data_IF_147783954075
#
_entry.id   IF_147783954075
#
_cell.length_a   1.000
_cell.length_b   1.000
_cell.length_c   1.000
_cell.angle_alpha   90.00
_cell.angle_beta   90.00
_cell.angle_gamma   90.00
#
_symmetry.space_group_name_H-M   'P 1'
#
loop_
_entity.id
_entity.type
_entity.pdbx_description
1 polymer ?
#
# COMPACT_ATOMS: atom_id res chain seq x y z
N UNK A 1 1.19 -14.41 -1.84
CA UNK A 1 1.87 -13.25 -1.67
C UNK A 1 1.83 -12.01 -0.64
N UNK A 2 2.77 -11.09 -0.23
CA UNK A 2 2.10 -10.16 0.69
C UNK A 2 2.25 -8.41 0.36
N UNK A 3 1.26 -7.95 1.23
CA UNK A 3 1.40 -6.37 0.80
C UNK A 3 1.43 -6.17 2.33
N UNK A 4 2.33 -5.04 2.81
CA UNK A 4 2.66 -4.06 3.76
C UNK A 4 1.86 -2.97 4.32
N UNK A 5 1.57 -2.69 5.02
CA UNK A 5 0.73 -1.42 5.58
C UNK A 5 1.39 -1.12 7.05
N UNK A 6 1.35 0.41 7.24
CA UNK A 6 1.65 0.79 8.18
C UNK A 6 0.65 1.69 8.92
N UNK A 7 0.15 1.46 9.96
CA UNK A 7 -1.68 2.17 10.23
C UNK A 7 -1.39 3.30 10.91
N UNK A 8 -0.24 4.04 10.60
CA UNK A 8 0.30 5.27 11.21
C UNK A 8 -0.64 6.24 10.90
N UNK A 9 -1.45 5.85 9.20
CA UNK A 9 -2.26 7.18 9.23
C UNK A 9 -3.15 6.75 7.72
N UNK A 10 -4.18 7.36 7.29
CA UNK A 10 -5.31 6.76 6.39
C UNK A 10 -4.60 6.14 5.00
N UNK A 11 -4.92 5.28 4.23
CA UNK A 11 -4.47 4.83 3.37
C UNK A 11 -4.57 5.82 2.16
N UNK A 12 -3.68 5.42 1.19
CA UNK A 12 -2.91 6.60 0.17
C UNK A 12 -2.97 5.91 -1.36
N UNK A 13 -2.18 6.71 -2.09
CA UNK A 13 -1.91 6.02 -3.76
C UNK A 13 -1.07 5.39 -3.86
N UNK A 14 0.04 5.46 -2.54
CA UNK A 14 1.11 4.50 -2.77
C UNK A 14 0.48 2.89 -1.86
N UNK A 15 -0.18 2.78 -1.07
CA UNK A 15 -1.12 2.04 -0.46
C UNK A 15 -2.07 0.96 -1.95
N UNK A 16 -3.02 1.84 -2.35
CA UNK A 16 -3.24 1.53 -3.84
C UNK A 16 -2.69 0.30 -4.60
N UNK A 17 -1.33 1.09 -4.96
CA UNK A 17 -0.64 0.67 -5.93
C UNK A 17 0.03 -0.51 -5.66
N UNK A 18 0.36 -1.32 -3.97
CA UNK A 18 0.93 -2.17 -3.25
C UNK A 18 0.02 -3.58 -3.90
N UNK A 19 -1.58 -2.92 -3.53
CA UNK A 19 -2.37 -3.57 -3.45
C UNK A 19 -2.44 -4.19 -5.34
N UNK A 20 -2.90 -3.13 -5.98
CA UNK A 20 -3.37 -3.44 -7.60
C UNK A 20 -2.19 -3.79 -7.92
N UNK A 21 -0.66 -4.12 -7.79
CA UNK A 21 0.54 -4.41 -8.51
C UNK A 21 0.08 -6.26 -7.86
N UNK A 22 0.24 -6.39 -7.08
CA UNK A 22 -0.36 -7.58 -6.35
C UNK A 22 -1.41 -8.43 -6.93
N UNK A 23 -2.06 -7.54 -6.95
CA UNK A 23 -3.17 -8.16 -7.86
C UNK A 23 -3.43 -8.72 -8.86
N UNK A 24 -2.71 -7.75 -9.92
CA UNK A 24 -2.23 -7.85 -10.96
C UNK A 24 -1.02 -9.95 -11.45
N UNK A 25 -0.39 -9.96 -10.21
CA UNK A 25 0.93 -10.69 -10.63
C UNK A 25 -0.31 -12.17 -9.99
N UNK A 26 -1.01 -11.86 -9.07
CA UNK A 26 -2.19 -12.92 -8.73
C UNK A 26 -2.97 -13.26 -10.25
N UNK A 27 -3.33 -12.43 -10.48
CA UNK A 27 -4.04 -12.86 -12.08
C UNK A 27 -2.98 -13.73 -13.18
N UNK A 28 -2.17 -12.82 -13.12
CA UNK A 28 -0.93 -13.77 -14.17
C UNK A 28 -0.61 -15.08 -13.50
N UNK A 29 -0.77 -15.05 -12.46
CA UNK A 29 -0.10 -16.57 -11.70
C UNK A 29 -1.39 -17.52 -11.63
N UNK A 30 -2.38 -17.49 -11.71
CA UNK A 30 -3.71 -18.37 -12.30
C UNK A 30 -3.82 -18.90 -13.59
N UNK A 31 -3.39 -17.80 -14.41
CA UNK A 31 -3.32 -18.42 -15.70
C UNK A 31 -2.36 -18.96 -15.91
N UNK A 32 -1.30 -18.83 -15.06
CA UNK A 32 0.47 -19.72 -15.74
C UNK A 32 0.24 -20.63 -15.03
N UNK A 33 -0.12 -20.64 -13.51
CA UNK A 33 -0.20 -22.31 -12.90
C UNK A 33 -1.24 -22.05 -12.43
N UNK A 34 -1.70 -23.90 -11.62
CA UNK A 34 -2.60 -24.54 -11.05
C UNK A 34 -2.87 -24.65 -9.58
N UNK A 35 -1.60 -23.44 -8.84
CA UNK A 35 -1.20 -23.13 -7.56
C UNK A 35 -1.95 -22.24 -6.79
N UNK A 36 -2.62 -22.86 -5.97
CA UNK A 36 -3.43 -21.58 -5.13
C UNK A 36 -3.14 -20.46 -4.84
N UNK A 37 -3.55 -18.95 -4.78
CA UNK A 37 -2.88 -17.62 -4.65
C UNK A 37 -3.67 -17.03 -3.91
N UNK A 38 -3.17 -16.30 -2.48
CA UNK A 38 -3.73 -15.18 -2.00
C UNK A 38 -3.18 -14.48 -1.81
N UNK A 39 -3.44 -12.69 -1.27
CA UNK A 39 -2.89 -11.97 -0.90
C UNK A 39 -3.49 -11.61 0.20
N UNK A 40 -1.93 -11.82 1.18
CA UNK A 40 -2.14 -11.26 2.99
C UNK A 40 -2.15 -9.60 2.73
N UNK A 41 -2.96 -9.07 3.04
CA UNK A 41 -2.47 -7.60 3.35
C UNK A 41 -2.44 -7.34 5.32
N UNK A 42 -1.28 -7.02 5.30
CA UNK A 42 -0.46 -6.99 6.51
C UNK A 42 -0.68 -5.47 7.37
N UNK A 43 -1.12 -5.39 8.13
CA UNK A 43 -0.84 -4.40 9.19
C UNK A 43 -0.23 -4.56 10.34
N UNK A 44 1.21 -3.75 10.12
CA UNK A 44 2.16 -3.47 11.59
C UNK A 44 1.58 -2.60 12.36
N UNK A 45 -0.02 -3.10 12.77
CA UNK A 45 -0.79 -2.17 13.79
C UNK A 45 -0.32 -2.26 15.59
N UNK A 46 0.91 -3.41 16.01
CA UNK A 46 1.08 -3.36 16.83
C UNK A 46 2.61 -2.39 16.98
N UNK A 47 2.80 -1.99 15.99
CA UNK A 47 4.23 -0.76 16.13
C UNK A 47 3.77 0.65 16.84
N UNK A 48 4.66 1.01 17.93
CA UNK A 48 4.43 2.10 18.78
C UNK A 48 4.22 3.32 17.78
N UNK A 49 3.46 3.95 18.35
CA UNK A 49 2.74 5.87 17.58
C UNK A 49 4.40 6.36 17.90
N UNK A 50 5.22 6.48 16.79
CA UNK A 50 6.80 7.03 17.20
C UNK A 50 5.99 8.77 16.85
N UNK A 51 4.98 9.22 16.12
CA UNK A 51 5.16 10.89 16.27
C UNK A 51 3.26 10.95 15.91
N UNK A 52 2.81 12.11 16.41
CA UNK A 52 1.44 12.69 16.17
C UNK A 52 1.34 12.61 14.74
N UNK A 53 0.77 12.11 13.88
CA UNK A 53 0.16 12.67 12.46
C UNK A 53 -0.28 14.06 12.19
N UNK A 54 0.25 15.66 11.08
CA UNK A 54 -0.26 16.41 11.36
C UNK A 54 -2.15 16.85 11.10
N UNK A 55 -2.62 15.54 10.05
CA UNK A 55 -4.14 15.82 9.90
C UNK A 55 -4.82 14.82 10.77
N UNK A 56 -4.43 14.89 11.64
CA UNK A 56 -5.62 14.05 12.90
C UNK A 56 -6.27 14.86 14.08
N UNK A 57 -7.25 14.91 14.74
CA UNK A 57 -7.84 15.72 15.58
C UNK A 57 -7.23 15.37 16.98
N UNK A 58 -7.76 16.21 17.91
CA UNK A 58 -7.02 15.48 19.62
C UNK A 58 -5.34 15.11 19.31
N UNK A 59 -4.78 16.20 18.83
CA UNK A 59 -3.49 15.60 18.75
C UNK A 59 -2.95 15.88 20.11
N UNK A 60 -3.41 16.02 21.23
CA UNK A 60 -3.04 16.10 22.58
C UNK A 60 -2.91 14.80 23.01
N UNK A 61 -3.87 14.09 22.36
CA UNK A 61 -4.35 12.78 23.07
C UNK A 61 -3.04 12.05 22.22
N UNK A 62 -3.20 11.82 21.65
CA UNK A 62 -2.12 11.24 20.84
C UNK A 62 -0.79 10.87 21.63
N UNK A 63 -0.24 12.33 21.75
CA UNK A 63 0.64 12.92 22.66
C UNK A 63 1.41 12.34 23.64
N UNK A 64 0.36 12.09 24.44
CA UNK A 64 -0.12 11.77 25.78
C UNK A 64 -0.05 9.81 25.36
N UNK A 65 0.27 9.47 24.58
CA UNK A 65 0.13 7.45 24.27
C UNK A 65 0.83 7.56 22.95
N UNK A 66 2.38 8.75 22.78
CA UNK A 66 2.84 7.93 22.05
C UNK A 66 4.12 7.08 22.78
N UNK A 67 4.93 6.24 21.47
CA UNK A 67 5.21 4.63 22.23
C UNK A 67 4.39 3.88 22.45
N UNK A 68 3.21 3.20 22.68
CA UNK A 68 1.74 2.43 22.83
C UNK A 68 2.03 1.81 21.34
N UNK A 69 1.47 1.10 21.44
CA UNK A 69 1.34 0.09 20.06
C UNK A 69 -0.45 0.78 19.14
N UNK A 70 -0.32 0.64 18.67
CA UNK A 70 -1.02 1.54 17.44
C UNK A 70 -2.62 1.28 17.63
N UNK A 71 -2.61 -0.21 18.30
CA UNK A 71 -4.01 -0.75 18.91
C UNK A 71 -4.61 -0.49 20.29
N UNK A 72 -3.82 0.56 21.11
CA UNK A 72 -3.38 0.51 22.33
C UNK A 72 -3.56 2.27 22.59
N UNK A 73 -3.62 3.06 21.18
CA UNK A 73 -3.75 4.32 21.25
C UNK A 73 -4.96 4.39 21.16
N UNK A 74 -5.96 4.88 22.52
CA UNK A 74 -7.27 5.92 21.89
C UNK A 74 -7.57 6.10 20.03
N UNK A 75 -8.01 6.47 19.66
CA UNK A 75 -8.62 6.49 18.56
C UNK A 75 -9.11 8.40 18.68
N UNK A 76 -8.15 8.62 17.66
CA UNK A 76 -8.84 10.49 17.89
C UNK A 76 -9.99 11.17 17.50
N UNK A 77 -10.62 10.14 16.77
CA UNK A 77 -11.89 11.00 15.81
C UNK A 77 -12.99 9.99 16.10
N UNK A 78 -12.81 8.83 17.58
CA UNK A 78 -13.62 8.69 18.47
C UNK A 78 -14.61 7.60 17.75
N UNK A 79 -14.44 6.90 16.62
CA UNK A 79 -15.11 5.96 16.04
C UNK A 79 -14.96 4.56 16.09
N UNK A 80 -13.74 4.06 16.48
CA UNK A 80 -13.44 2.72 16.82
C UNK A 80 -12.78 2.79 18.48
N UNK A 81 -12.22 1.69 18.83
CA UNK A 81 -11.69 1.35 20.21
C UNK A 81 -10.11 1.89 20.12
N UNK A 82 -9.59 1.99 19.02
CA UNK A 82 -8.58 2.35 18.73
C UNK A 82 -7.86 3.29 17.67
N UNK A 83 -6.36 3.55 17.57
CA UNK A 83 -6.09 5.04 16.25
C UNK A 83 -5.80 2.97 15.34
N UNK A 84 -5.17 2.45 15.81
CA UNK A 84 -4.96 1.34 14.99
C UNK A 84 -6.22 0.75 14.15
N UNK A 85 -7.39 0.53 15.03
CA UNK A 85 -8.40 -0.44 14.87
C UNK A 85 -9.15 0.63 13.68
N UNK A 86 -9.08 2.23 13.79
CA UNK A 86 -9.70 3.13 12.95
C UNK A 86 -8.91 2.89 11.56
N UNK A 87 -7.79 3.19 11.84
CA UNK A 87 -6.96 2.90 9.95
C UNK A 87 -6.85 1.55 9.73
N UNK A 88 -7.54 0.50 10.38
CA UNK A 88 -7.22 -0.82 9.78
C UNK A 88 -8.48 -0.58 8.88
N UNK A 89 -10.35 -0.14 9.77
CA UNK A 89 -11.02 -0.27 9.07
C UNK A 89 -11.38 0.29 7.69
N UNK A 90 -9.96 2.01 7.79
CA UNK A 90 -10.10 2.58 6.54
C UNK A 90 -9.44 1.90 5.71
N UNK A 91 -8.81 1.13 5.60
CA UNK A 91 -8.04 -0.17 4.85
C UNK A 91 -9.11 -0.46 4.55
N UNK A 92 -9.67 -1.57 5.10
CA UNK A 92 -10.46 -2.86 4.82
C UNK A 92 -11.44 -1.46 3.58
N UNK A 93 -12.09 -0.49 4.00
CA UNK A 93 -13.19 -0.22 3.32
C UNK A 93 -12.81 0.64 1.77
N UNK A 94 -11.36 1.06 2.01
CA UNK A 94 -10.86 1.53 1.28
C UNK A 94 -10.11 0.34 0.08
N UNK A 95 -9.89 -0.67 0.29
CA UNK A 95 -9.90 -2.09 -0.33
C UNK A 95 -10.74 -2.13 -1.37
N UNK A 96 -11.62 -2.53 -0.18
CA UNK A 96 -13.28 -2.95 -0.60
C UNK A 96 -13.85 -2.12 -1.55
N UNK A 97 -13.83 -0.87 -1.80
CA UNK A 97 -13.68 -0.05 -2.55
C UNK A 97 -13.64 0.01 -3.80
N UNK A 98 -12.47 -0.55 -4.09
CA UNK A 98 -11.57 -1.25 -5.27
C UNK A 98 -11.63 -2.64 -5.49
N UNK A 99 -12.71 -3.14 -4.68
CA UNK A 99 -13.33 -4.75 -5.09
C UNK A 99 -11.66 -5.42 -5.31
N UNK A 100 -10.97 -5.34 -4.54
CA UNK A 100 -9.67 -5.56 -4.14
C UNK A 100 -10.13 -7.81 -3.12
N UNK A 101 -9.26 -8.79 -3.79
CA UNK A 101 -9.32 -9.75 -2.64
C UNK A 101 -8.43 -9.85 -2.09
N UNK A 102 -8.43 -10.01 -1.27
CA UNK A 102 -7.10 -9.92 0.10
C UNK A 102 -7.64 -10.65 1.30
N UNK A 103 -6.67 -11.15 2.18
CA UNK A 103 -7.11 -11.79 2.92
C UNK A 103 -6.46 -10.88 4.40
N UNK A 104 -6.75 -9.75 5.40
CA UNK A 104 -6.26 -8.86 6.09
C UNK A 104 -6.14 -9.95 7.39
N UNK A 105 -4.64 -9.37 7.70
CA UNK A 105 -3.90 -9.91 8.70
C UNK A 105 -3.74 -8.63 9.83
N UNK A 106 -3.73 -8.70 10.96
CA UNK A 106 -3.16 -7.34 11.93
C UNK A 106 -1.96 -8.07 12.86
N UNK A 107 -1.09 -6.95 12.58
CA UNK A 107 0.23 -7.76 13.93
C UNK A 107 -0.13 -8.31 15.20
N UNK A 108 -0.76 -6.97 15.88
CA UNK A 108 -1.26 -7.30 17.30
C UNK A 108 -2.08 -8.48 17.08
N UNK A 109 -2.86 -8.68 16.28
CA UNK A 109 -4.13 -10.15 16.42
C UNK A 109 -2.53 -11.63 16.81
N UNK A 110 -1.77 -11.34 15.58
CA UNK A 110 -0.73 -12.41 15.41
C UNK A 110 -0.05 -12.64 15.79
N UNK A 111 0.45 -11.81 16.57
CA UNK A 111 1.11 -11.91 18.04
C UNK A 111 0.23 -12.07 19.43
N UNK A 112 -0.61 -11.45 19.66
CA UNK A 112 -1.47 -11.70 20.88
C UNK A 112 -2.44 -12.85 20.71
N UNK A 113 -3.04 -13.50 19.63
CA UNK A 113 -3.10 -15.11 19.48
C UNK A 113 -2.20 -16.66 19.63
N UNK A 114 -1.03 -15.58 19.67
CA UNK A 114 0.09 -17.01 19.86
C UNK A 114 0.77 -17.37 18.64
N UNK A 115 0.22 -16.95 17.43
CA UNK A 115 0.04 -17.88 16.38
C UNK A 115 2.03 -17.17 15.81
N UNK A 116 2.36 -16.62 15.91
CA UNK A 116 3.83 -16.27 15.94
C UNK A 116 5.13 -16.93 17.08
N UNK A 117 4.49 -17.25 18.12
CA UNK A 117 4.82 -18.35 18.95
C UNK A 117 5.93 -18.97 18.77
N UNK A 118 5.99 -19.97 17.80
CA UNK A 118 7.03 -20.72 17.27
C UNK A 118 8.34 -19.74 16.90
N UNK A 119 7.37 -19.30 15.88
CA UNK A 119 8.31 -18.30 14.99
C UNK A 119 9.42 -17.38 15.77
N UNK A 120 8.48 -16.99 16.89
CA UNK A 120 9.45 -16.07 17.77
C UNK A 120 10.75 -16.49 18.23
N UNK A 121 10.18 -18.06 18.51
CA UNK A 121 11.31 -19.46 19.61
C UNK A 121 12.74 -19.42 18.71
N UNK A 122 12.25 -19.73 16.96
CA UNK A 122 13.26 -19.38 16.30
C UNK A 122 14.08 -18.45 16.09
N UNK A 123 13.49 -17.19 16.31
CA UNK A 123 14.14 -15.88 16.49
C UNK A 123 15.23 -15.68 17.27
N UNK A 124 14.44 -16.35 18.85
CA UNK A 124 15.58 -16.23 19.89
C UNK A 124 16.45 -17.17 20.40
N UNK A 125 16.20 -18.45 19.60
CA UNK A 125 17.42 -19.25 19.06
C UNK A 125 18.33 -18.79 18.40
N UNK A 126 17.83 -17.86 17.31
CA UNK A 126 19.42 -17.20 16.51
C UNK A 126 19.34 -15.90 16.68
N UNK A 127 19.44 -15.82 18.43
CA UNK A 127 19.55 -14.16 18.31
C UNK A 127 20.88 -13.73 18.04
N UNK A 128 22.12 -14.53 18.21
CA UNK A 128 23.54 -14.05 18.27
C UNK A 128 24.11 -13.44 16.51
N UNK A 129 23.22 -14.58 15.85
CA UNK A 129 23.28 -15.04 14.50
C UNK A 129 22.98 -13.90 14.07
N UNK A 130 21.80 -13.10 14.18
CA UNK A 130 20.50 -11.70 13.41
C UNK A 130 21.49 -10.98 14.38
N UNK A 131 22.27 -10.58 15.96
CA UNK A 131 22.76 -9.69 15.84
C UNK A 131 23.84 -9.58 15.43
N UNK A 132 24.53 -10.21 14.83
CA UNK A 132 25.99 -10.12 14.02
C UNK A 132 25.47 -9.73 12.61
N UNK A 133 24.37 -9.65 11.99
CA UNK A 133 23.91 -9.64 10.96
C UNK A 133 23.53 -7.78 10.87
N UNK A 134 22.99 -7.68 11.85
CA UNK A 134 22.25 -6.69 11.87
C UNK A 134 22.99 -4.88 12.19
N UNK A 135 23.90 -5.70 13.76
CA UNK A 135 24.47 -4.67 14.51
C UNK A 135 26.02 -3.67 13.27
N UNK A 136 26.15 -4.90 12.19
CA UNK A 136 27.42 -3.82 11.46
C UNK A 136 27.10 -2.94 10.27
N UNK A 137 25.43 -2.84 10.30
CA UNK A 137 24.61 -1.97 9.59
C UNK A 137 24.47 -0.60 10.24
N UNK A 138 24.73 -0.68 11.69
CA UNK A 138 24.04 0.60 12.93
C UNK A 138 25.39 1.71 12.83
N UNK A 139 25.07 2.80 13.15
CA UNK A 139 26.25 3.61 14.18
C UNK A 139 26.81 3.36 15.11
N UNK A 140 27.40 3.46 16.02
CA UNK A 140 28.10 3.42 17.21
C UNK A 140 27.09 3.28 18.26
N UNK A 141 26.12 4.53 18.55
CA UNK A 141 25.03 5.02 19.44
C UNK A 141 24.03 3.74 19.29
N UNK A 142 23.34 3.29 18.04
CA UNK A 142 22.33 2.31 18.10
C UNK A 142 22.79 0.79 18.22
N UNK A 143 24.25 0.99 17.90
CA UNK A 143 24.50 -0.80 18.42
C UNK A 143 24.60 -1.10 19.60
N UNK A 144 24.69 0.16 20.65
CA UNK A 144 24.68 0.08 22.37
C UNK A 144 23.41 -0.30 22.57
N UNK A 145 22.19 0.20 21.89
CA UNK A 145 20.53 0.24 22.33
C UNK A 145 19.98 -0.87 21.63
N UNK A 146 20.35 -1.41 20.30
CA UNK A 146 19.78 -2.00 19.95
C UNK A 146 19.86 -3.69 20.04
N UNK A 147 18.05 -4.20 20.03
CA UNK A 147 18.00 -5.64 20.23
C UNK A 147 16.66 -6.10 18.98
N UNK A 148 17.10 -6.87 18.65
CA UNK A 148 15.45 -8.09 17.91
C UNK A 148 14.43 -8.09 18.28
N UNK A 149 14.13 -7.90 20.01
CA UNK A 149 13.05 -7.83 20.50
C UNK A 149 12.90 -6.84 21.10
N UNK A 150 11.46 -6.34 21.07
CA UNK A 150 11.04 -4.78 21.65
C UNK A 150 10.17 -5.32 22.54
N UNK A 151 10.54 -5.53 23.44
CA UNK A 151 9.23 -5.51 25.17
C UNK A 151 8.31 -4.56 25.22
N UNK A 152 7.18 -5.12 25.36
CA UNK A 152 6.01 -4.40 26.23
C UNK A 152 6.10 -3.87 27.59
N UNK A 153 6.13 -2.48 27.75
CA UNK A 153 6.33 -2.25 29.27
C UNK A 153 4.41 -2.52 29.75
N UNK A 154 4.84 -3.42 30.93
CA UNK A 154 4.06 -4.13 31.67
C UNK A 154 3.28 -2.60 32.48
N UNK A 155 3.95 -1.90 32.93
CA UNK A 155 3.44 -1.27 33.48
C UNK A 155 2.68 0.59 32.79
N UNK A 156 3.91 0.90 31.78
CA UNK A 156 2.96 2.12 30.52
C UNK A 156 2.53 1.84 29.37
N UNK A 157 2.68 0.08 29.04
CA UNK A 157 2.07 -0.20 28.11
C UNK A 157 2.92 0.22 26.31
N UNK A 158 3.92 0.81 27.24
CA UNK A 158 4.84 1.50 25.85
C UNK A 158 5.92 0.50 25.33
N UNK A 159 6.12 0.55 23.72
CA UNK A 159 7.50 -0.41 23.07
C UNK A 159 8.46 -0.01 23.34
N UNK A 160 9.18 -0.91 24.04
CA UNK A 160 10.69 -0.15 24.27
C UNK A 160 11.57 -0.74 23.44
N UNK A 161 12.43 0.32 22.59
CA UNK A 161 13.36 0.38 21.96
C UNK A 161 14.88 0.19 23.24
N UNK A 162 14.68 -0.69 23.51
CA UNK A 162 16.11 -0.78 24.74
C UNK A 162 17.17 -2.62 24.49
N UNK A 163 18.66 -2.06 25.12
CA UNK A 163 18.92 -3.42 24.96
C UNK A 163 18.20 -4.36 25.80
N UNK A 164 18.37 -5.47 24.95
CA UNK A 164 17.92 -7.23 26.01
C UNK A 164 19.53 -6.92 26.80
N UNK A 165 19.74 -7.27 27.96
CA UNK A 165 20.74 -8.02 28.82
C UNK A 165 20.95 -9.26 28.97
N UNK A 166 20.08 -10.01 28.96
CA UNK A 166 19.99 -11.51 28.89
C UNK A 166 18.93 -12.24 28.22
N UNK A 167 18.97 -13.49 27.77
CA UNK A 167 18.02 -13.82 27.41
C UNK A 167 18.19 -15.57 27.64
N UNK A 168 16.74 -16.16 27.80
CA UNK A 168 16.84 -17.28 28.84
C UNK A 168 16.02 -18.20 27.35
N UNK A 169 16.37 -19.21 26.52
CA UNK A 169 16.20 -19.23 25.10
C UNK A 169 14.93 -20.79 25.67
N UNK A 170 15.07 -21.67 27.02
CA UNK A 170 14.28 -22.85 27.09
C UNK A 170 13.28 -21.76 27.89
N UNK A 171 13.21 -20.82 28.02
CA UNK A 171 12.12 -20.04 28.87
C UNK A 171 11.14 -19.18 28.05
N UNK A 172 11.72 -19.04 26.89
CA UNK A 172 11.36 -17.73 26.33
C UNK A 172 10.91 -16.61 26.72
N UNK A 173 12.26 -16.30 27.47
CA UNK A 173 12.37 -15.07 27.90
C UNK A 173 13.09 -14.04 27.65
N UNK A 174 13.11 -13.30 27.77
CA UNK A 174 14.27 -11.58 27.50
C UNK A 174 14.17 -10.91 29.15
N UNK A 175 15.57 -10.35 29.22
CA UNK A 175 15.54 -9.86 30.22
C UNK A 175 16.08 -8.23 30.21
N UNK A 176 15.65 -6.98 30.35
CA UNK A 176 15.98 -5.56 29.90
C UNK A 176 15.60 -4.83 31.11
N UNK A 177 16.30 -4.10 31.33
CA UNK A 177 16.55 -2.46 32.00
C UNK A 177 15.37 -2.13 31.89
N UNK A 178 14.03 -1.46 32.93
CA UNK A 178 13.61 -0.12 33.02
C UNK A 178 14.42 0.84 34.33
N UNK A 179 14.52 1.62 33.81
CA UNK A 179 14.63 2.93 34.70
C UNK A 179 15.85 2.05 36.08
N UNK A 180 16.95 1.51 35.79
CA UNK A 180 17.66 0.94 36.65
C UNK A 180 16.66 -0.56 37.65
N UNK A 181 15.96 -1.01 37.09
CA UNK A 181 15.55 -2.22 37.69
C UNK A 181 15.48 -3.30 36.73
N UNK A 182 15.75 -4.49 37.10
CA UNK A 182 15.77 -5.65 35.55
C UNK A 182 14.46 -6.42 35.38
N UNK A 183 13.91 -6.23 34.42
CA UNK A 183 12.46 -6.66 34.46
C UNK A 183 12.31 -7.94 33.70
N UNK A 184 11.91 -9.14 33.92
CA UNK A 184 11.57 -10.34 32.42
C UNK A 184 10.51 -10.28 31.63
N UNK A 185 10.29 -10.41 30.58
CA UNK A 185 9.51 -10.40 30.06
C UNK A 185 9.24 -11.79 29.01
N UNK A 186 8.18 -12.76 29.13
CA UNK A 186 8.16 -13.87 27.84
C UNK A 186 8.01 -13.06 26.42
N UNK A 187 8.88 -13.24 25.39
CA UNK A 187 8.47 -12.84 23.88
C UNK A 187 7.52 -13.82 23.53
N UNK A 188 6.08 -14.49 24.09
CA UNK A 188 4.82 -14.83 23.57
C UNK A 188 4.09 -13.67 23.67
N UNK A 189 2.89 -14.44 22.99
CA UNK A 189 1.42 -13.78 23.46
C UNK A 189 1.56 -12.16 23.41
N UNK A 190 2.33 -11.54 22.47
CA UNK A 190 2.32 -9.91 22.63
C UNK A 190 3.10 -9.30 23.73
N UNK A 191 3.66 -9.75 24.43
CA UNK A 191 4.40 -9.28 24.94
C UNK A 191 5.55 -8.76 24.87
N UNK A 192 6.25 -8.91 24.06
CA UNK A 192 6.76 -8.83 22.88
C UNK A 192 6.88 -8.69 21.32
N UNK A 193 7.37 -7.20 20.62
CA UNK A 193 7.52 -7.38 19.54
C UNK A 193 8.57 -7.83 18.78
N UNK A 194 9.29 -8.09 17.84
CA UNK A 194 10.23 -7.52 16.70
C UNK A 194 10.10 -6.60 16.35
N UNK A 195 11.70 -5.69 16.46
CA UNK A 195 12.11 -4.83 15.41
C UNK A 195 11.94 -5.30 14.27
N UNK A 196 11.46 -4.10 13.05
CA UNK A 196 11.21 -4.20 11.66
C UNK A 196 11.64 -4.54 10.81
N UNK A 197 13.02 -4.88 10.74
CA UNK A 197 13.83 -5.94 9.56
C UNK A 197 13.80 -7.23 9.96
N UNK A 198 13.76 -7.79 11.63
CA UNK A 198 13.62 -8.84 12.03
C UNK A 198 12.13 -9.53 11.91
N UNK A 199 11.10 -8.57 12.28
CA UNK A 199 9.84 -9.09 11.92
C UNK A 199 9.20 -9.01 10.16
N UNK A 200 9.88 -8.55 9.77
CA UNK A 200 9.89 -8.88 8.80
C UNK A 200 10.04 -9.72 8.07
N UNK A 201 11.40 -10.73 8.16
CA UNK A 201 11.37 -11.86 7.89
C UNK A 201 10.82 -12.99 8.55
N UNK A 202 10.04 -12.87 10.18
CA UNK A 202 9.61 -13.87 10.48
C UNK A 202 8.52 -13.52 9.97
N UNK A 203 7.72 -12.88 9.44
CA UNK A 203 6.22 -12.79 8.66
C UNK A 203 6.53 -13.76 7.58
N UNK A 204 7.59 -13.38 6.59
CA UNK A 204 7.82 -14.27 5.66
C UNK A 204 7.83 -15.91 5.94
N UNK A 205 8.27 -16.15 7.26
CA UNK A 205 9.09 -16.95 7.75
C UNK A 205 7.30 -17.69 8.17
N UNK A 206 6.93 -16.86 9.28
CA UNK A 206 5.27 -17.65 9.88
C UNK A 206 4.03 -17.89 8.70
N UNK A 207 4.26 -16.67 7.46
CA UNK A 207 3.51 -16.91 6.85
C UNK A 207 3.25 -17.62 5.48
N UNK A 208 4.65 -18.08 5.03
CA UNK A 208 4.60 -19.51 4.12
C UNK A 208 4.66 -18.16 2.94
N UNK A 209 5.43 -16.66 2.62
CA UNK A 209 5.11 -16.04 1.80
C UNK A 209 6.39 -15.71 0.78
N UNK A 210 5.69 -16.52 -0.94
CA UNK A 210 6.43 -16.83 -1.73
C UNK A 210 6.78 -15.56 -2.68
N UNK A 211 6.07 -14.20 -2.19
CA UNK A 211 5.94 -13.09 -3.00
C UNK A 211 5.85 -11.80 -2.54
N UNK A 212 6.54 -10.59 -2.54
CA UNK A 212 6.25 -9.53 -2.17
C UNK A 212 7.36 -8.12 -2.87
N UNK A 213 6.86 -7.09 -3.31
CA UNK A 213 7.06 -6.30 -3.89
C UNK A 213 7.53 -4.84 -2.69
N UNK A 214 8.06 -4.39 -3.04
CA UNK A 214 8.37 -2.98 -2.34
C UNK A 214 8.97 -1.96 -2.45
N UNK A 215 8.72 -0.67 -2.04
CA UNK A 215 9.85 0.28 -2.45
C UNK A 215 11.00 0.52 -2.48
N UNK A 216 11.87 1.27 -3.31
CA UNK A 216 12.76 1.25 -3.15
C UNK A 216 13.94 1.47 -2.17
N UNK A 217 13.17 3.09 -1.44
CA UNK A 217 13.45 3.20 -0.04
C UNK A 217 13.75 1.64 1.12
N UNK A 218 13.03 0.38 0.92
CA UNK A 218 12.92 -0.28 1.94
C UNK A 218 14.16 -1.83 1.49
N UNK A 219 15.12 -1.21 0.32
CA UNK A 219 16.15 -2.39 -0.80
C UNK A 219 17.05 -2.86 0.83
N UNK A 220 17.25 -1.99 1.34
CA UNK A 220 18.48 -1.88 2.62
C UNK A 220 17.74 -2.85 3.25
N UNK A 221 16.32 -2.73 3.43
CA UNK A 221 16.04 -3.37 4.96
C UNK A 221 15.68 -5.04 4.01
N UNK A 222 15.42 -4.92 3.19
CA UNK A 222 14.66 -6.65 1.94
C UNK A 222 16.01 -7.84 2.52
N UNK A 223 17.14 -6.68 1.94
CA UNK A 223 18.48 -7.56 1.56
C UNK A 223 18.88 -7.95 3.28
N UNK A 224 18.66 -7.25 4.79
CA UNK A 224 18.96 -7.63 5.82
C UNK A 224 17.78 -8.77 6.37
N UNK A 225 16.36 -8.82 6.07
CA UNK A 225 15.33 -9.57 6.47
C UNK A 225 15.93 -10.78 5.38
N UNK A 226 16.47 -11.02 4.11
CA UNK A 226 16.74 -11.70 3.12
C UNK A 226 17.76 -12.59 4.02
N UNK A 227 18.88 -11.90 4.46
CA UNK A 227 20.00 -12.36 5.02
C UNK A 227 19.18 -13.10 6.68
N UNK A 228 18.43 -12.71 7.53
CA UNK A 228 17.73 -13.19 8.46
C UNK A 228 17.05 -14.58 8.14
N UNK A 229 16.37 -14.38 7.17
CA UNK A 229 14.95 -15.69 6.88
C UNK A 229 16.04 -16.90 6.13
N UNK A 230 17.18 -16.62 5.55
CA UNK A 230 18.06 -17.96 5.83
C UNK A 230 18.94 -18.65 6.69
N UNK A 231 19.04 -17.32 7.37
CA UNK A 231 19.66 -17.68 8.99
C UNK A 231 18.60 -18.94 9.27
N UNK A 232 17.43 -18.61 9.90
CA UNK A 232 16.41 -19.02 10.21
C UNK A 232 16.05 -20.25 9.31
N UNK A 233 16.50 -20.64 8.28
CA UNK A 233 16.09 -22.20 7.63
C UNK A 233 15.18 -21.91 6.68
N UNK A 234 14.59 -21.07 6.18
CA UNK A 234 14.00 -20.74 4.80
C UNK A 234 14.78 -19.65 3.74
N UNK A 235 13.69 -20.29 2.55
CA UNK A 235 14.22 -19.24 1.50
C UNK A 235 13.33 -17.91 1.41
N UNK A 236 13.64 -16.83 0.90
CA UNK A 236 13.25 -15.40 1.21
C UNK A 236 12.56 -15.65 -0.16
N UNK A 237 11.23 -14.78 0.01
CA UNK A 237 10.21 -14.42 -1.32
C UNK A 237 10.76 -13.96 -2.51
N UNK A 238 10.31 -14.26 -3.86
CA UNK A 238 10.57 -13.43 -4.73
C UNK A 238 9.85 -12.31 -4.66
N UNK A 239 10.46 -11.21 -5.71
CA UNK A 239 9.85 -9.98 -5.47
C UNK A 239 11.20 -9.20 -6.04
N UNK A 240 10.84 -7.73 -6.49
CA UNK A 240 11.11 -6.68 -6.46
C UNK A 240 10.94 -5.55 -6.17
N UNK A 241 11.85 -4.42 -6.12
CA UNK A 241 11.93 -2.86 -5.62
C UNK A 241 10.97 -2.73 -6.91
N UNK A 242 9.90 -1.74 -6.50
CA UNK A 242 9.80 -0.74 -7.29
C UNK A 242 9.78 1.30 -6.67
N UNK A 243 9.90 1.77 -8.07
CA UNK A 243 10.61 2.79 -8.12
C UNK A 243 9.26 4.27 -7.53
N UNK A 244 9.32 5.35 -6.72
CA UNK A 244 8.60 6.22 -5.87
C UNK A 244 7.95 6.76 -7.12
N UNK A 245 6.87 7.65 -6.87
CA UNK A 245 6.61 8.55 -7.74
C UNK A 245 6.67 9.62 -7.28
N UNK A 246 6.98 10.57 -8.09
CA UNK A 246 7.84 12.11 -7.97
C UNK A 246 6.81 12.99 -8.49
N UNK A 247 7.17 14.34 -8.06
CA UNK A 247 5.87 15.15 -8.59
C UNK A 247 6.31 15.79 -10.04
N UNK A 248 5.31 16.88 -10.24
CA UNK A 248 5.20 17.27 -11.47
C UNK A 248 6.82 18.39 -11.43
N UNK A 249 7.88 18.71 -10.74
CA UNK A 249 9.10 18.99 -10.57
C UNK A 249 10.60 17.59 -10.44
N UNK A 250 9.57 16.94 -10.25
CA UNK A 250 10.33 15.31 -10.03
C UNK A 250 11.01 15.11 -8.45
N UNK A 251 10.32 15.99 -7.49
CA UNK A 251 10.59 15.80 -6.29
C UNK A 251 10.32 14.30 -5.82
N UNK A 252 10.80 13.59 -4.98
CA UNK A 252 9.53 12.37 -4.37
C UNK A 252 8.48 13.37 -3.45
N UNK A 253 7.11 12.84 -4.08
CA UNK A 253 5.55 12.58 -3.75
C UNK A 253 6.19 12.47 -2.15
N UNK A 254 5.29 13.41 -1.16
CA UNK A 254 5.37 12.75 0.54
C UNK A 254 4.04 13.30 0.92
N UNK A 255 3.41 12.33 1.83
CA UNK A 255 2.30 13.29 2.42
C UNK A 255 2.51 14.64 3.34
N UNK A 256 3.50 14.63 3.73
CA UNK A 256 3.65 16.14 4.85
C UNK A 256 3.97 17.19 3.56
N UNK A 257 4.40 17.19 2.36
CA UNK A 257 4.53 17.72 1.12
C UNK A 257 3.12 18.33 0.53
N UNK A 258 1.90 17.20 0.68
CA UNK A 258 0.59 17.15 -0.27
C UNK A 258 0.85 17.34 -1.58
N UNK A 259 2.25 17.27 -2.25
CA UNK A 259 2.25 17.27 -3.42
C UNK A 259 2.17 16.08 -4.17
N UNK A 260 1.97 16.08 -5.62
CA UNK A 260 0.93 14.91 -6.41
C UNK A 260 -0.68 15.10 -6.12
N UNK A 261 -1.06 14.31 -6.86
CA UNK A 261 -2.38 14.07 -7.34
C UNK A 261 -2.79 13.06 -6.44
N UNK A 262 -3.82 13.18 -5.40
CA UNK A 262 -4.74 12.22 -4.12
C UNK A 262 -5.33 11.38 -5.42
N UNK A 263 -5.72 10.21 -4.36
CA UNK A 263 -6.95 9.28 -4.90
C UNK A 263 -8.56 9.70 -5.74
N UNK A 264 -8.59 10.51 -4.52
CA UNK A 264 -9.83 10.88 -5.39
C UNK A 264 -10.20 12.09 -5.94
N UNK A 265 -8.83 12.53 -5.84
CA UNK A 265 -8.15 13.73 -7.12
C UNK A 265 -8.08 12.77 -8.83
N UNK A 266 -8.06 11.64 -8.56
CA UNK A 266 -7.61 11.16 -9.69
C UNK A 266 -9.29 10.45 -10.39
N UNK A 267 -10.17 9.82 -9.60
CA UNK A 267 -11.23 9.65 -9.49
C UNK A 267 -11.45 10.58 -9.96
N UNK A 268 -12.46 11.56 -9.35
CA UNK A 268 -12.59 12.87 -10.04
C UNK A 268 -12.52 13.09 -11.59
N UNK A 269 -11.33 13.05 -12.38
CA UNK A 269 -11.20 12.49 -13.90
C UNK A 269 -10.85 11.38 -14.54
N UNK A 270 -11.23 9.87 -13.96
CA UNK A 270 -11.11 9.29 -14.30
C UNK A 270 -11.06 8.07 -13.51
N UNK A 271 -11.45 7.02 -14.20
CA UNK A 271 -12.02 5.44 -13.52
C UNK A 271 -10.67 4.48 -12.49
N UNK A 272 -11.30 4.35 -11.96
CA UNK A 272 -10.14 3.26 -10.98
C UNK A 272 -9.33 2.50 -11.64
N UNK A 273 -9.79 1.80 -12.85
CA UNK A 273 -9.02 0.97 -13.42
C UNK A 273 -7.77 1.66 -14.55
N UNK A 274 -7.97 2.67 -14.72
CA UNK A 274 -6.96 3.63 -15.48
C UNK A 274 -5.89 4.11 -14.35
N UNK A 275 -5.74 4.10 -13.18
CA UNK A 275 -5.38 4.22 -12.07
C UNK A 275 -4.61 2.88 -11.84
N UNK A 276 -5.39 1.83 -11.97
CA UNK A 276 -4.52 0.48 -11.87
C UNK A 276 -3.54 0.46 -12.73
N UNK A 277 -3.84 0.71 -13.95
CA UNK A 277 -3.28 0.37 -15.10
C UNK A 277 -1.45 1.05 -15.38
N UNK A 278 -1.91 2.54 -14.77
CA UNK A 278 -0.63 3.73 -14.07
C UNK A 278 0.11 3.19 -13.05
N UNK A 279 -0.46 2.70 -12.00
CA UNK A 279 -0.11 2.12 -10.65
C UNK A 279 1.08 1.05 -11.38
N UNK A 280 0.73 -0.12 -12.22
CA UNK A 280 1.27 -1.47 -12.87
C UNK A 280 2.27 -1.01 -13.75
N UNK A 281 1.94 -0.40 -14.49
CA UNK A 281 3.21 0.51 -16.16
C UNK A 281 4.67 0.13 -15.18
N UNK A 282 5.68 0.23 -15.77
CA UNK A 282 6.97 0.11 -15.50
C UNK A 282 6.82 0.34 -13.97
N UNK A 283 7.05 -0.77 -13.29
CA UNK A 283 7.32 -0.12 -12.17
C UNK A 283 8.52 -0.46 -11.88
N UNK A 284 9.70 0.00 -12.08
CA UNK A 284 11.18 0.08 -11.74
C UNK A 284 11.27 1.16 -12.41
N UNK A 285 10.48 2.11 -12.88
CA UNK A 285 10.90 3.26 -13.51
C UNK A 285 9.92 4.30 -12.60
N UNK A 286 10.52 5.40 -11.81
CA UNK A 286 9.97 6.56 -11.36
C UNK A 286 9.24 7.65 -12.50
N UNK A 287 8.05 7.73 -11.83
CA UNK A 287 7.07 7.85 -12.40
C UNK A 287 6.29 9.64 -11.79
N UNK A 288 5.98 10.57 -12.51
CA UNK A 288 5.49 11.53 -12.07
C UNK A 288 3.67 11.61 -12.11
N UNK A 289 3.24 11.75 -10.91
CA UNK A 289 2.05 11.50 -10.70
C UNK A 289 1.29 13.10 -10.29
N UNK A 290 0.92 13.47 -11.11
CA UNK A 290 0.52 14.95 -11.11
C UNK A 290 -0.77 14.86 -12.52
N UNK A 291 -1.75 16.62 -12.41
CA UNK A 291 -2.85 16.09 -12.60
C UNK A 291 -3.20 15.93 -14.97
N UNK A 292 -2.15 16.62 -15.09
CA UNK A 292 -2.35 16.14 -16.51
C UNK A 292 -1.83 14.80 -16.87
N UNK A 293 -1.46 13.83 -16.46
CA UNK A 293 -0.78 12.60 -16.78
C UNK A 293 -2.41 11.70 -16.48
N UNK A 294 -3.66 12.53 -16.16
CA UNK A 294 -4.78 11.55 -16.03
C UNK A 294 -5.09 11.44 -16.98
N UNK A 295 -5.36 12.43 -18.02
CA UNK A 295 -5.64 12.44 -19.54
C UNK A 295 -5.08 11.03 -20.44
N UNK A 296 -3.85 11.32 -20.80
CA UNK A 296 -2.11 10.39 -21.07
C UNK A 296 -2.79 9.22 -20.93
N UNK A 297 -3.02 8.68 -19.41
CA UNK A 297 -3.46 7.67 -18.61
C UNK A 297 -4.85 6.80 -19.07
N UNK A 298 -5.50 7.83 -19.48
CA UNK A 298 -7.15 7.17 -19.51
C UNK A 298 -6.97 6.72 -21.09
N UNK A 299 -6.08 7.63 -21.95
CA UNK A 299 -5.98 7.69 -23.56
C UNK A 299 -5.27 6.35 -23.46
N UNK A 300 -4.41 5.74 -23.01
CA UNK A 300 -3.22 4.86 -22.99
C UNK A 300 -3.88 3.52 -22.75
N UNK A 301 -5.04 3.39 -21.80
CA UNK A 301 -6.01 2.49 -20.89
C UNK A 301 -6.85 1.98 -22.07
N UNK A 302 -7.56 2.85 -22.64
CA UNK A 302 -8.37 2.82 -23.93
C UNK A 302 -7.80 2.54 -25.15
N UNK A 303 -6.73 2.12 -25.48
CA UNK A 303 -5.70 1.95 -26.86
C UNK A 303 -6.04 0.01 -25.97
N UNK A 304 -5.07 0.07 -25.29
CA UNK A 304 -4.78 -1.32 -24.52
C UNK A 304 -6.13 -2.00 -24.14
N UNK A 305 -6.99 -1.41 -24.17
CA UNK A 305 -8.74 -2.31 -24.27
C UNK A 305 -9.00 -2.41 -25.59
N UNK A 306 -8.84 -1.75 -26.42
CA UNK A 306 -9.02 -1.80 -28.32
C UNK A 306 -8.22 -2.60 -28.47
N UNK A 307 -6.85 -2.87 -27.97
CA UNK A 307 -5.78 -4.05 -28.99
C UNK A 307 -6.42 -5.24 -28.03
N UNK A 308 -7.01 -5.47 -26.67
CA UNK A 308 -6.95 -6.22 -26.16
C UNK A 308 -8.21 -7.59 -27.11
N UNK A 309 -8.79 -6.83 -27.87
CA UNK A 309 -10.10 -7.65 -29.01
C UNK A 309 -9.46 -8.27 -29.71
N UNK A 310 -8.73 -8.11 -29.95
CA UNK A 310 -7.87 -8.77 -31.36
C UNK A 310 -6.39 -9.65 -31.00
N UNK A 311 -6.63 -10.07 -29.83
CA UNK A 311 -5.31 -10.81 -28.81
C UNK A 311 -5.63 -11.83 -28.60
N UNK A 312 -4.65 -12.79 -28.92
CA UNK A 312 -4.75 -14.45 -28.16
C UNK A 312 -4.54 -14.52 -26.88
N UNK A 313 -4.58 -15.48 -25.92
CA UNK A 313 -4.81 -16.03 -24.79
C UNK A 313 -3.47 -15.31 -24.06
N UNK A 314 -1.89 -15.67 -25.34
CA UNK A 314 -0.44 -15.35 -24.89
C UNK A 314 -0.12 -13.74 -24.76
N UNK A 315 -1.07 -13.35 -25.63
CA UNK A 315 -0.59 -11.69 -26.13
C UNK A 315 -1.59 -10.69 -24.79
N UNK A 316 -2.66 -11.40 -24.43
CA UNK A 316 -3.40 -10.90 -23.59
C UNK A 316 -2.87 -10.96 -22.04
N UNK A 317 -2.14 -12.15 -21.76
CA UNK A 317 -1.02 -12.41 -20.82
C UNK A 317 0.19 -11.21 -20.55
N UNK A 318 0.11 -10.68 -21.54
CA UNK A 318 1.39 -9.61 -21.78
C UNK A 318 0.36 -8.24 -21.67
N UNK A 319 -0.72 -7.75 -21.70
CA UNK A 319 -1.78 -6.77 -21.74
C UNK A 319 -2.08 -6.43 -20.29
N UNK A 320 -1.20 -4.98 -19.52
CA UNK A 320 -1.70 -4.69 -18.24
C UNK A 320 -3.50 -5.00 -18.47
N UNK A 321 -4.09 -4.39 -18.85
CA UNK A 321 -5.42 -4.26 -18.98
C UNK A 321 -5.92 -5.06 -18.89
N UNK A 322 -5.34 -6.72 -19.45
CA UNK A 322 -6.25 -7.45 -18.81
C UNK A 322 -6.27 -8.12 -17.78
N UNK A 323 -5.27 -7.96 -16.63
CA UNK A 323 -4.99 -8.30 -15.42
C UNK A 323 -5.93 -6.73 -14.71
N UNK A 324 -5.46 -5.66 -14.87
CA UNK A 324 -6.69 -4.46 -14.55
C UNK A 324 -8.31 -5.14 -14.30
N UNK A 325 -8.69 -6.28 -15.84
CA UNK A 325 -9.72 -6.17 -15.03
C UNK A 325 -10.47 -7.57 -14.89
N UNK A 326 -9.33 -8.33 -14.33
CA UNK A 326 -8.98 -10.14 -14.23
C UNK A 326 -9.32 -10.95 -15.01
N UNK A 327 -9.05 -11.05 -16.08
CA UNK A 327 -9.39 -11.33 -17.14
C UNK A 327 -10.40 -11.28 -18.10
N UNK A 328 -11.24 -10.04 -17.70
CA UNK A 328 -12.67 -9.66 -18.27
C UNK A 328 -12.65 -8.27 -18.86
N UNK A 329 -11.79 -8.11 -20.11
CA UNK A 329 -11.65 -6.74 -20.62
C UNK A 329 -13.39 -6.62 -21.01
N UNK A 330 -13.55 -5.30 -21.26
CA UNK A 330 -14.74 -4.69 -21.88
C UNK A 330 -14.64 -4.53 -22.98
N UNK A 331 -15.43 -5.10 -23.56
CA UNK A 331 -15.71 -5.13 -25.47
C UNK A 331 -16.42 -4.26 -26.58
N UNK A 332 -16.45 -3.12 -25.50
CA UNK A 332 -17.05 -1.73 -26.01
C UNK A 332 -16.39 -1.10 -26.77
N UNK A 333 -16.72 -0.48 -28.16
CA UNK A 333 -15.88 0.04 -28.96
C UNK A 333 -15.59 1.67 -28.69
N UNK A 334 -14.21 1.69 -28.92
CA UNK A 334 -13.91 3.00 -28.31
C UNK A 334 -14.45 4.35 -29.43
N UNK A 335 -15.42 5.30 -29.21
CA UNK A 335 -15.85 6.20 -29.79
C UNK A 335 -14.97 6.94 -30.16
N UNK A 336 -13.89 7.88 -29.28
CA UNK A 336 -12.97 9.00 -29.39
C UNK A 336 -11.84 9.02 -28.37
N UNK A 337 -10.46 8.98 -28.56
CA UNK A 337 -9.62 9.33 -27.66
C UNK A 337 -10.64 10.06 -26.15
N UNK A 338 -9.87 10.23 -24.93
CA UNK A 338 -10.47 11.53 -23.57
C UNK A 338 -9.85 12.29 -24.38
N UNK A 339 -8.52 12.16 -24.71
CA UNK A 339 -7.90 13.75 -25.22
C UNK A 339 -8.64 14.44 -26.24
N UNK A 340 -9.54 13.59 -27.32
CA UNK A 340 -10.08 14.41 -28.17
C UNK A 340 -11.62 14.79 -27.43
N UNK A 341 -11.92 14.19 -26.67
CA UNK A 341 -13.53 14.57 -26.14
C UNK A 341 -13.25 15.74 -24.77
N UNK A 342 -12.06 15.73 -24.51
CA UNK A 342 -11.65 17.30 -23.78
C UNK A 342 -11.94 18.25 -24.54
N UNK A 343 -10.83 18.37 -26.06
CA UNK A 343 -10.88 19.06 -26.88
C UNK A 343 -12.54 19.63 -27.32
N UNK A 344 -13.35 18.65 -27.34
CA UNK A 344 -14.43 18.84 -27.67
C UNK A 344 -15.17 19.64 -26.73
N UNK A 345 -15.18 19.35 -25.70
CA UNK A 345 -15.77 20.02 -24.77
C UNK A 345 -15.20 21.53 -24.31
N UNK A 346 -14.02 21.79 -24.66
CA UNK A 346 -13.46 23.07 -24.40
C UNK A 346 -13.99 24.25 -26.04
N UNK A 347 -14.23 23.13 -26.92
CA UNK A 347 -14.69 24.29 -28.68
C UNK A 347 -15.50 24.46 -28.52
N UNK A 348 -16.69 23.27 -27.80
CA UNK A 348 -18.40 23.65 -28.13
C UNK A 348 -19.04 24.29 -26.83
N UNK A 349 -18.19 24.17 -25.53
CA UNK A 349 -18.11 24.85 -24.77
C UNK A 349 -19.46 24.34 -24.00
N UNK A 350 -19.38 22.74 -24.06
CA UNK A 350 -20.44 21.89 -23.13
C UNK A 350 -20.33 21.96 -22.14
N UNK A 351 -21.42 22.52 -21.19
CA UNK A 351 -21.57 22.18 -19.77
C UNK A 351 -21.97 21.33 -19.22
N UNK A 352 -23.00 19.88 -20.08
CA UNK A 352 -23.32 19.14 -19.55
C UNK A 352 -23.17 17.76 -20.41
N UNK A 353 -23.60 16.63 -19.78
CA UNK A 353 -23.24 15.14 -20.59
C UNK A 353 -24.47 15.58 -22.03
N UNK A 354 -25.45 16.00 -21.74
CA UNK A 354 -26.82 15.66 -22.84
C UNK A 354 -25.76 16.79 -24.02
N UNK A 355 -25.44 17.70 -23.88
CA UNK A 355 -24.85 18.81 -24.42
C UNK A 355 -23.84 17.94 -25.15
N UNK A 356 -22.74 17.52 -24.74
CA UNK A 356 -21.61 16.54 -24.85
C UNK A 356 -21.55 16.02 -26.04
N UNK A 357 -23.03 15.05 -25.81
CA UNK A 357 -23.53 13.62 -26.66
C UNK A 357 -23.80 14.27 -27.65
N UNK A 358 -24.73 15.19 -27.46
CA UNK A 358 -25.29 15.49 -29.04
C UNK A 358 -24.38 16.10 -29.81
N UNK A 359 -22.65 16.55 -29.62
CA UNK A 359 -21.70 17.08 -30.46
C UNK A 359 -20.97 15.36 -30.42
N UNK A 360 -20.70 14.47 -29.75
CA UNK A 360 -19.99 13.21 -29.74
C UNK A 360 -21.16 12.43 -31.15
N UNK A 361 -22.21 12.99 -31.40
CA UNK A 361 -23.00 11.73 -32.17
C UNK A 361 -22.65 12.69 -33.52
N UNK A 362 -22.42 13.72 -33.99
CA UNK A 362 -22.37 14.42 -34.95
C UNK A 362 -21.03 13.62 -35.93
N UNK A 363 -20.07 13.40 -34.91
CA UNK A 363 -19.03 12.45 -35.63
C UNK A 363 -19.00 10.95 -35.21
N UNK A 364 -20.15 10.30 -34.73
CA UNK A 364 -20.42 9.04 -35.15
C UNK A 364 -21.90 9.08 -34.66
N UNK A 365 -22.53 8.26 -35.70
CA UNK A 365 -23.84 8.25 -36.11
C UNK A 365 -24.02 6.98 -35.39
N UNK A 366 -25.25 6.90 -35.16
CA UNK A 366 -26.17 5.24 -34.48
C UNK A 366 -25.17 4.49 -33.25
N UNK A 367 -25.02 5.77 -32.45
CA UNK A 367 -24.37 5.41 -30.98
C UNK A 367 -25.61 5.60 -29.65
N UNK A 368 -25.26 5.24 -28.63
CA UNK A 368 -25.89 5.50 -27.53
C UNK A 368 -25.40 5.81 -26.25
N UNK A 369 -25.36 6.52 -24.98
CA UNK A 369 -25.42 5.97 -23.93
C UNK A 369 -25.37 4.68 -23.15
N UNK A 370 -26.74 4.14 -23.51
CA UNK A 370 -26.56 3.26 -22.55
C UNK A 370 -25.73 1.84 -23.47
N UNK A 371 -25.47 1.87 -24.48
CA UNK A 371 -24.60 1.20 -25.26
C UNK A 371 -23.33 1.04 -25.10
N UNK A 372 -22.88 2.37 -24.38
CA UNK A 372 -21.11 2.85 -24.36
C UNK A 372 -21.25 3.20 -22.91
N UNK A 373 -21.50 2.62 -22.05
CA UNK A 373 -21.16 2.98 -20.68
C UNK A 373 -20.39 3.49 -20.20
N UNK A 374 -18.74 2.70 -20.86
CA UNK A 374 -17.42 3.20 -20.05
C UNK A 374 -16.93 4.73 -21.08
N UNK A 375 -17.98 4.71 -22.29
CA UNK A 375 -17.64 6.18 -22.98
C UNK A 375 -18.41 7.11 -22.30
N UNK A 376 -19.78 7.10 -21.88
CA UNK A 376 -20.44 7.76 -21.32
C UNK A 376 -20.01 7.79 -20.21
N UNK A 377 -19.27 7.23 -18.97
CA UNK A 377 -18.47 7.65 -17.87
C UNK A 377 -17.19 9.23 -18.46
N UNK A 378 -16.11 8.36 -19.67
CA UNK A 378 -15.31 9.64 -19.84
C UNK A 378 -15.97 10.61 -20.28
N UNK A 379 -17.31 10.61 -21.03
CA UNK A 379 -18.23 12.26 -21.23
C UNK A 379 -18.10 13.10 -19.84
N UNK A 380 -18.87 11.75 -18.88
CA UNK A 380 -18.53 12.78 -17.58
C UNK A 380 -17.26 13.51 -17.00
N UNK A 381 -16.51 12.56 -16.69
CA UNK A 381 -14.95 12.87 -16.91
C UNK A 381 -14.68 14.38 -17.21
N UNK A 382 -14.90 14.61 -18.44
CA UNK A 382 -14.56 15.68 -19.02
C UNK A 382 -15.45 16.63 -19.20
N UNK A 383 -16.04 16.67 -18.76
CA UNK A 383 -17.29 17.88 -18.00
C UNK A 383 -16.54 18.21 -16.59
N UNK A 384 -16.30 17.05 -15.88
CA UNK A 384 -16.09 17.82 -14.60
C UNK A 384 -13.97 18.33 -14.68
N UNK A 385 -13.76 17.83 -15.83
CA UNK A 385 -12.24 18.42 -16.22
C UNK A 385 -12.31 19.72 -16.08
N UNK A 386 -13.47 20.00 -17.31
CA UNK A 386 -13.35 21.21 -17.92
C UNK A 386 -13.80 22.05 -17.14
N UNK A 387 -14.72 22.03 -15.99
CA UNK A 387 -15.38 22.82 -15.02
C UNK A 387 -13.98 23.36 -14.39
N UNK A 388 -13.11 22.16 -13.57
CA UNK A 388 -12.25 22.92 -12.92
C UNK A 388 -11.35 23.48 -13.43
N UNK A 389 -10.69 23.42 -14.40
CA UNK A 389 -10.10 24.32 -15.44
C UNK A 389 -10.63 25.70 -15.46
N UNK A 390 -11.65 26.01 -16.02
CA UNK A 390 -12.51 26.79 -16.22
C UNK A 390 -12.10 27.96 -14.89
N UNK A 391 -12.70 27.02 -13.34
CA UNK A 391 -12.61 27.71 -11.94
C UNK A 391 -11.36 27.85 -11.28
N UNK A 392 -10.35 27.33 -11.97
CA UNK A 392 -8.64 27.60 -11.72
C UNK A 392 -7.99 28.98 -12.44
N UNK A 393 -9.04 29.48 -13.56
CA UNK A 393 -8.86 30.53 -14.22
C UNK A 393 -9.30 31.88 -13.71
N UNK A 394 -10.31 31.63 -13.47
CA UNK A 394 -11.57 32.95 -12.62
C UNK A 394 -10.93 33.14 -10.97
N UNK A 395 -10.38 32.64 -10.74
CA UNK A 395 -9.41 32.34 -9.32
C UNK A 395 -8.38 33.78 -9.16
N UNK A 396 -7.33 33.64 -10.78
CA UNK A 396 -6.12 34.66 -10.71
C UNK A 396 -6.42 35.83 -11.26
N UNK A 397 -7.84 36.32 -11.35
CA UNK A 397 -8.49 37.75 -11.85
C UNK A 397 -8.68 38.33 -10.60
#
# INVERSE_FOLDING_TARGET
LQTGYGPSGLPHIGTFGEVARTSMIVNALKHLTDLPTEIITFSDDMDGLRKVPDNVPQKELLEKNLHKPLTNVPDPFQKFNSFGEHNNEMLKKFLNNFKFKYNFKSSTSLYKSGFFNSSLQVILENYDGIMNIILPTLGKERQKTYSPFLPICPVTGHVLEIPVKNINKEKSIIVFDNNGKDLETSIYDGNCKLQWKVDWAMRWYALDVDFEMYGKDLIESAILSTKIIKLIGKTNPSGFAYELFLDEKGEKISKSKGNGITIDQWLEYASPESLSLYMYQNPKRAKKLYKEIVSKTVDDYLDLIEKAKNQNELQLLMNPVWHVHNSLVPKENMIMSFSMLLNLVETSNADSKELLWKFVKKYKKDISEKDNPIFDNLVGYAITVSYTHLRAHETYV
#
